data_IF_174687508890
#
_entry.id   IF_174687508890
#
_cell.length_a   1.000
_cell.length_b   1.000
_cell.length_c   1.000
_cell.angle_alpha   90.00
_cell.angle_beta   90.00
_cell.angle_gamma   90.00
#
_symmetry.space_group_name_H-M   'P 1'
#
loop_
_entity.id
_entity.type
_entity.pdbx_description
1 polymer ?
#
# COMPACT_ATOMS: atom_id res chain seq x y z
N UNK A 1 -53.63 -33.21 33.32
CA UNK A 1 -52.42 -34.21 32.98
C UNK A 1 -52.25 -33.43 31.74
N UNK A 2 -51.86 -32.59 31.17
CA UNK A 2 -51.53 -32.60 29.47
C UNK A 2 -50.80 -31.18 29.43
N UNK A 3 -49.51 -30.74 30.19
CA UNK A 3 -48.72 -29.36 29.94
C UNK A 3 -47.49 -29.79 30.60
N UNK A 4 -46.74 -30.24 29.79
CA UNK A 4 -45.12 -30.81 29.61
C UNK A 4 -44.49 -31.27 28.81
N UNK A 5 -44.93 -31.02 27.46
CA UNK A 5 -44.52 -31.58 26.59
C UNK A 5 -44.06 -30.63 24.85
N UNK A 6 -43.68 -29.20 25.60
CA UNK A 6 -43.84 -28.11 24.56
C UNK A 6 -42.61 -27.43 25.05
N UNK A 7 -42.09 -27.38 25.81
CA UNK A 7 -40.61 -26.62 26.45
C UNK A 7 -39.06 -26.84 25.67
N UNK A 8 -38.89 -28.74 25.46
CA UNK A 8 -37.75 -28.89 25.12
C UNK A 8 -37.18 -28.84 23.72
N UNK A 9 -38.32 -28.48 22.55
CA UNK A 9 -37.85 -28.47 21.42
C UNK A 9 -37.48 -27.24 21.09
N UNK A 10 -37.37 -25.94 22.07
CA UNK A 10 -36.78 -24.81 21.96
C UNK A 10 -35.47 -24.76 22.46
N UNK A 11 -34.67 -25.35 22.96
CA UNK A 11 -33.64 -24.72 23.57
C UNK A 11 -32.69 -25.63 22.77
N UNK A 12 -32.61 -26.44 21.72
CA UNK A 12 -31.79 -27.05 20.57
C UNK A 12 -31.46 -26.65 19.36
N UNK A 13 -32.40 -25.96 18.71
CA UNK A 13 -31.98 -24.69 17.69
C UNK A 13 -31.12 -23.67 17.91
N UNK A 14 -31.28 -23.36 18.79
CA UNK A 14 -29.98 -22.34 19.16
C UNK A 14 -28.08 -23.25 19.68
N UNK A 15 -28.33 -24.06 19.41
CA UNK A 15 -26.36 -24.49 19.10
C UNK A 15 -25.83 -23.84 17.94
N UNK A 16 -26.17 -22.61 17.76
CA UNK A 16 -25.04 -21.32 17.33
C UNK A 16 -24.58 -21.91 16.23
N UNK A 17 -24.63 -21.30 14.94
CA UNK A 17 -24.33 -21.52 13.66
C UNK A 17 -22.71 -20.34 14.29
N UNK A 18 -22.13 -20.67 15.17
CA UNK A 18 -20.17 -19.82 15.16
C UNK A 18 -20.36 -20.85 13.54
N UNK A 19 -20.74 -19.84 12.62
CA UNK A 19 -19.79 -19.24 11.47
C UNK A 19 -18.18 -19.40 11.81
N UNK A 20 -17.45 -20.22 11.72
CA UNK A 20 -15.91 -20.34 11.74
C UNK A 20 -16.01 -18.61 10.78
N UNK A 21 -15.44 -18.00 11.42
CA UNK A 21 -15.21 -16.41 11.02
C UNK A 21 -13.90 -17.05 10.89
N UNK A 22 -13.47 -17.18 8.99
CA UNK A 22 -12.39 -18.11 8.70
C UNK A 22 -11.67 -16.48 9.35
N UNK A 23 -10.77 -16.29 9.42
CA UNK A 23 -9.42 -14.82 9.60
C UNK A 23 -9.27 -15.02 7.99
N UNK A 24 -9.44 -13.42 8.12
CA UNK A 24 -9.22 -13.06 6.69
C UNK A 24 -8.04 -12.24 6.89
N UNK A 25 -6.90 -12.53 5.91
CA UNK A 25 -5.68 -11.86 6.07
C UNK A 25 -6.34 -10.79 4.86
N UNK A 26 -5.62 -9.54 5.21
CA UNK A 26 -5.92 -8.55 4.71
C UNK A 26 -4.77 -8.28 3.46
N UNK A 27 -5.91 -7.59 2.17
CA UNK A 27 -5.24 -7.85 0.72
C UNK A 27 -4.41 -6.62 1.16
N UNK A 28 -3.24 -6.39 -0.59
CA UNK A 28 -2.42 -5.40 -0.17
C UNK A 28 -3.06 -3.84 -0.56
N UNK A 29 -4.06 -3.59 -1.31
CA UNK A 29 -4.93 -2.72 -0.39
C UNK A 29 -6.04 -1.83 -0.24
N UNK A 30 -5.98 -3.01 1.44
CA UNK A 30 -6.73 -2.95 2.31
C UNK A 30 -5.59 -1.57 3.03
N UNK A 31 -6.58 -0.41 2.95
CA UNK A 31 -5.95 0.83 3.46
C UNK A 31 -5.91 0.72 4.98
N UNK A 32 -6.39 -0.19 6.03
CA UNK A 32 -6.01 0.10 7.24
C UNK A 32 -4.66 -1.19 7.58
N UNK A 33 -4.67 -1.91 6.61
CA UNK A 33 -3.63 -2.76 6.35
C UNK A 33 -1.81 -1.83 6.06
N UNK A 34 -2.32 -1.17 4.80
CA UNK A 34 -1.53 -0.57 4.67
C UNK A 34 -0.84 1.09 5.57
N UNK A 35 -2.09 1.64 6.44
CA UNK A 35 -1.63 2.55 7.10
C UNK A 35 -1.00 1.67 8.51
N UNK A 36 -1.45 0.65 8.65
CA UNK A 36 -0.72 -0.02 10.11
C UNK A 36 0.93 -0.52 9.45
N UNK A 37 0.85 -0.77 8.45
CA UNK A 37 2.62 -0.93 7.94
C UNK A 37 3.15 0.15 7.79
N UNK A 38 2.43 1.27 7.44
CA UNK A 38 3.18 2.55 7.40
C UNK A 38 3.71 3.73 9.08
N UNK A 39 2.42 3.34 9.60
CA UNK A 39 2.43 3.59 11.00
C UNK A 39 3.62 3.35 11.76
N UNK A 40 3.66 1.89 11.93
CA UNK A 40 4.30 0.87 12.93
C UNK A 40 5.75 1.33 12.74
N UNK A 41 6.15 1.12 11.79
CA UNK A 41 7.36 1.36 10.42
C UNK A 41 8.06 3.01 11.00
N UNK A 42 7.08 3.77 11.08
CA UNK A 42 7.54 5.69 11.14
C UNK A 42 7.67 5.55 12.57
N UNK A 43 6.75 5.00 13.73
CA UNK A 43 6.83 4.96 14.88
C UNK A 43 8.07 4.07 15.45
N UNK A 44 8.50 3.64 15.08
CA UNK A 44 10.00 2.64 15.83
C UNK A 44 11.09 3.98 14.94
N UNK A 45 11.08 4.32 13.73
CA UNK A 45 12.16 5.58 12.86
C UNK A 45 12.05 6.41 13.90
N UNK A 46 11.14 7.07 14.63
CA UNK A 46 11.06 8.00 14.99
C UNK A 46 11.42 8.09 16.58
N UNK A 47 11.70 7.10 16.98
CA UNK A 47 11.56 6.34 18.56
C UNK A 47 13.00 5.95 18.68
N UNK A 48 13.88 5.98 17.55
CA UNK A 48 15.34 5.09 17.82
C UNK A 48 16.60 5.99 18.63
N UNK A 49 17.03 5.03 19.30
CA UNK A 49 18.32 5.90 20.65
C UNK A 49 19.52 4.54 19.71
N UNK A 50 20.26 5.37 19.51
CA UNK A 50 20.93 7.05 19.64
C UNK A 50 19.71 7.84 18.46
N UNK A 51 19.72 8.84 19.08
CA UNK A 51 18.93 9.70 17.86
C UNK A 51 19.51 9.53 16.15
N UNK A 52 18.46 9.81 15.37
CA UNK A 52 18.54 9.86 14.18
C UNK A 52 18.76 11.07 13.45
N UNK A 53 20.13 11.72 13.11
CA UNK A 53 19.68 13.23 12.44
C UNK A 53 18.97 13.05 10.63
N UNK A 54 19.52 11.95 10.07
CA UNK A 54 19.18 12.14 9.10
C UNK A 54 17.75 10.70 8.19
N UNK A 55 16.73 10.59 9.62
CA UNK A 55 16.13 9.62 9.15
C UNK A 55 14.71 9.81 8.11
N UNK A 56 14.53 9.33 7.09
CA UNK A 56 13.92 9.60 6.19
C UNK A 56 12.32 9.32 6.72
N UNK A 57 10.86 9.81 6.26
CA UNK A 57 10.01 9.28 6.81
C UNK A 57 9.24 8.27 5.59
N UNK A 58 9.27 7.22 6.19
CA UNK A 58 8.23 5.87 5.29
C UNK A 58 7.39 6.45 4.76
N UNK A 59 6.31 5.82 3.66
CA UNK A 59 5.52 6.16 2.60
C UNK A 59 5.53 5.02 1.88
N UNK A 60 4.37 3.93 1.94
CA UNK A 60 3.34 2.93 1.06
C UNK A 60 4.07 3.19 -0.47
N UNK A 61 4.44 2.07 -0.85
CA UNK A 61 4.70 2.00 -2.38
C UNK A 61 3.90 0.26 -2.96
N UNK A 62 3.04 0.65 -3.44
CA UNK A 62 1.82 -0.16 -4.03
C UNK A 62 3.08 -1.10 -5.37
N UNK A 63 4.05 -0.64 -5.64
CA UNK A 63 4.91 -1.77 -6.59
C UNK A 63 5.72 -2.41 -5.92
N UNK A 64 6.41 -2.47 -4.62
CA UNK A 64 6.73 -2.96 -3.33
C UNK A 64 5.70 -3.75 -2.65
N UNK A 65 4.57 -3.67 -2.45
CA UNK A 65 3.96 -4.49 -2.57
C UNK A 65 3.50 -5.54 -3.27
N UNK A 66 3.46 -5.30 -4.74
CA UNK A 66 3.07 -6.45 -5.54
C UNK A 66 4.56 -7.29 -5.70
N UNK A 67 5.53 -6.69 -4.92
CA UNK A 67 6.77 -7.75 -5.09
C UNK A 67 6.75 -8.29 -3.93
N UNK A 68 6.34 -8.33 -2.67
CA UNK A 68 5.74 -9.03 -1.89
C UNK A 68 5.23 -9.77 -2.15
N UNK A 69 3.70 -9.41 -2.64
CA UNK A 69 2.89 -10.54 -2.88
C UNK A 69 3.01 -11.87 -3.42
N UNK A 70 3.60 -11.12 -4.78
CA UNK A 70 4.53 -11.98 -5.70
C UNK A 70 5.38 -12.68 -4.72
N UNK A 71 6.65 -13.00 -4.15
CA UNK A 71 7.15 -14.37 -3.26
C UNK A 71 6.37 -14.71 -2.00
N UNK A 72 5.64 -14.02 -1.67
CA UNK A 72 4.65 -14.39 -0.35
C UNK A 72 3.84 -15.85 -0.78
N UNK A 73 3.36 -15.95 -2.16
CA UNK A 73 3.04 -16.84 -2.61
C UNK A 73 3.84 -18.32 -2.69
N UNK A 74 4.63 -18.18 -3.02
CA UNK A 74 5.86 -19.24 -2.37
C UNK A 74 5.64 -20.45 -1.02
N UNK A 75 5.63 -19.40 -0.31
CA UNK A 75 5.29 -20.14 1.38
C UNK A 75 7.00 -20.53 1.45
N UNK A 76 7.94 -19.74 1.35
CA UNK A 76 9.42 -20.34 1.27
C UNK A 76 9.74 -19.20 2.41
N UNK A 77 10.24 -19.67 3.66
CA UNK A 77 11.04 -19.38 4.62
C UNK A 77 12.54 -18.63 4.49
N UNK A 78 12.59 -17.71 2.91
CA UNK A 78 13.82 -17.55 2.32
C UNK A 78 13.65 -16.12 1.54
N UNK A 79 14.58 -15.04 1.68
CA UNK A 79 14.67 -14.19 0.64
C UNK A 79 14.17 -14.41 -0.79
N UNK A 80 14.04 -13.27 -1.46
CA UNK A 80 13.40 -13.06 -2.83
C UNK A 80 14.94 -13.00 -3.76
N UNK A 81 15.34 -13.67 -4.21
CA UNK A 81 16.41 -13.99 -5.13
C UNK A 81 16.44 -12.60 -6.27
N UNK A 82 15.72 -12.45 -6.49
CA UNK A 82 15.70 -11.09 -7.35
C UNK A 82 15.86 -9.51 -6.87
N UNK A 83 16.07 -9.62 -5.63
CA UNK A 83 16.11 -8.28 -4.74
C UNK A 83 17.16 -7.26 -5.72
N UNK A 84 18.17 -7.60 -6.50
CA UNK A 84 19.05 -7.34 -6.79
C UNK A 84 19.38 -6.26 -7.79
N UNK A 85 20.32 -5.74 -8.37
CA UNK A 85 20.33 -5.06 -9.79
C UNK A 85 20.33 -5.50 -11.09
N UNK A 86 20.50 -6.79 -11.29
CA UNK A 86 19.65 -7.35 -12.70
C UNK A 86 18.50 -7.82 -13.35
N UNK A 87 17.58 -7.94 -11.69
CA UNK A 87 16.33 -7.95 -11.84
C UNK A 87 15.43 -6.82 -12.38
N UNK A 88 15.61 -5.87 -11.83
CA UNK A 88 15.08 -4.80 -12.25
C UNK A 88 13.52 -4.42 -11.37
N UNK A 89 13.18 -5.42 -10.14
CA UNK A 89 11.66 -5.28 -9.72
C UNK A 89 10.89 -4.02 -9.19
N UNK A 90 11.62 -2.79 -9.33
CA UNK A 90 11.59 -1.54 -9.35
C UNK A 90 11.82 -0.53 -10.35
N UNK A 91 11.24 0.06 -10.83
CA UNK A 91 11.46 1.71 -11.36
C UNK A 91 12.71 2.45 -11.01
N UNK A 92 12.10 2.59 -9.69
CA UNK A 92 13.07 3.83 -9.26
C UNK A 92 14.30 3.24 -8.10
N UNK A 93 14.28 1.89 -8.06
CA UNK A 93 15.41 1.28 -6.89
C UNK A 93 15.86 0.19 -7.58
N UNK A 94 17.78 0.25 -7.65
CA UNK A 94 18.66 -0.72 -8.45
C UNK A 94 18.69 -1.77 -7.11
N UNK A 95 17.88 -1.75 -6.13
CA UNK A 95 18.28 -2.60 -4.88
C UNK A 95 17.42 -2.45 -4.09
N UNK A 96 17.03 -3.77 -3.55
CA UNK A 96 15.10 -3.69 -2.58
C UNK A 96 15.79 -4.49 -1.79
N UNK A 97 15.08 -4.21 -0.37
CA UNK A 97 15.30 -4.30 0.76
C UNK A 97 14.18 -5.55 0.94
N UNK A 98 14.16 -6.35 2.12
CA UNK A 98 13.48 -7.66 2.13
C UNK A 98 13.64 -7.72 4.03
N UNK A 99 12.21 -8.08 4.62
CA UNK A 99 12.01 -8.52 5.54
C UNK A 99 10.93 -9.33 5.42
N UNK A 100 10.92 -10.81 6.38
CA UNK A 100 10.64 -11.34 6.23
C UNK A 100 9.85 -12.01 7.83
N UNK A 101 8.33 -12.30 7.93
CA UNK A 101 7.65 -12.54 9.22
C UNK A 101 6.60 -14.18 8.99
N UNK A 102 6.72 -15.29 9.65
CA UNK A 102 6.06 -16.25 9.50
C UNK A 102 5.59 -16.63 11.61
N UNK A 103 4.71 -17.22 11.25
CA UNK A 103 4.04 -17.62 12.53
C UNK A 103 2.65 -17.65 12.29
N UNK A 104 1.72 -17.86 13.27
CA UNK A 104 0.34 -18.80 13.53
C UNK A 104 -0.45 -17.56 12.84
N UNK A 105 -2.03 -17.70 12.08
CA UNK A 105 -2.70 -16.69 11.91
C UNK A 105 -2.90 -16.17 13.14
N UNK A 106 -3.58 -16.14 14.51
CA UNK A 106 -3.90 -15.72 15.45
C UNK A 106 -2.90 -14.73 16.60
N UNK A 107 -1.72 -15.44 15.58
CA UNK A 107 -0.43 -13.98 16.37
C UNK A 107 -0.59 -13.23 15.13
N UNK A 108 -0.90 -13.02 13.89
CA UNK A 108 -0.09 -12.08 13.04
C UNK A 108 -1.29 -11.00 12.78
N UNK A 109 -0.46 -9.93 13.38
CA UNK A 109 -0.76 -8.54 12.99
C UNK A 109 0.11 -7.85 12.10
N UNK A 110 -0.15 -6.81 11.03
CA UNK A 110 0.72 -5.74 10.84
C UNK A 110 1.87 -5.49 12.05
N UNK A 111 1.45 -4.74 12.63
CA UNK A 111 1.95 -4.19 13.76
C UNK A 111 2.76 -5.11 15.00
N UNK A 112 2.21 -6.28 14.81
CA UNK A 112 2.93 -7.35 15.45
C UNK A 112 4.28 -7.91 14.75
N UNK A 113 4.16 -8.20 13.67
CA UNK A 113 5.15 -8.46 12.75
C UNK A 113 6.58 -7.24 12.94
N UNK A 114 5.62 -6.56 12.52
CA UNK A 114 7.23 -5.45 12.67
C UNK A 114 7.14 -5.10 13.63
N UNK A 115 6.78 -5.24 14.88
CA UNK A 115 7.59 -4.88 16.45
C UNK A 115 8.30 -6.34 16.28
N UNK A 116 8.24 -7.20 16.63
CA UNK A 116 9.24 -8.65 16.10
C UNK A 116 10.44 -8.29 15.78
N UNK A 117 10.02 -7.64 14.61
CA UNK A 117 11.33 -7.42 13.76
C UNK A 117 12.27 -6.16 14.65
N UNK A 118 11.69 -5.09 14.93
CA UNK A 118 11.99 -3.99 15.45
C UNK A 118 12.90 -4.57 16.63
N UNK A 119 12.49 -5.55 17.39
CA UNK A 119 12.64 -6.10 18.62
C UNK A 119 14.29 -7.05 18.79
N UNK A 120 14.75 -7.10 17.96
CA UNK A 120 16.15 -7.48 17.71
C UNK A 120 16.74 -6.71 18.01
N UNK A 121 16.46 -4.93 18.08
CA UNK A 121 17.47 -4.06 18.56
C UNK A 121 17.75 -4.43 20.21
N UNK A 122 17.66 -5.35 20.72
CA UNK A 122 18.01 -6.20 22.23
C UNK A 122 19.16 -7.16 21.81
N UNK A 123 19.49 -6.91 20.26
CA UNK A 123 20.69 -8.21 20.00
C UNK A 123 21.69 -6.71 19.40
N UNK A 124 21.59 -5.79 18.92
CA UNK A 124 22.46 -5.09 18.49
C UNK A 124 22.90 -4.07 19.36
N UNK A 125 24.09 -3.50 19.20
CA UNK A 125 24.89 -2.22 19.34
C UNK A 125 25.47 -1.85 18.62
N UNK A 126 24.72 -0.50 18.66
CA UNK A 126 24.53 0.59 17.56
C UNK A 126 25.96 1.82 16.97
N UNK A 127 26.65 1.44 18.34
CA UNK A 127 27.68 1.86 17.94
C UNK A 127 29.36 1.27 17.16
N UNK A 128 28.93 0.29 17.54
CA UNK A 128 30.12 -1.06 17.04
C UNK A 128 29.69 -1.50 15.85
N UNK A 129 28.09 -1.64 15.54
CA UNK A 129 28.03 -2.47 14.70
C UNK A 129 27.53 -3.80 15.35
N UNK A 130 28.08 -4.48 16.46
CA UNK A 130 28.16 -5.88 16.69
C UNK A 130 26.52 -6.31 16.64
N UNK A 131 26.11 -7.57 15.98
CA UNK A 131 25.06 -8.14 16.43
C UNK A 131 25.33 -9.65 17.29
N UNK A 132 24.32 -9.84 18.23
CA UNK A 132 25.15 -10.89 18.98
C UNK A 132 23.99 -11.94 18.53
N UNK A 133 22.87 -11.87 17.79
CA UNK A 133 22.23 -13.11 17.34
C UNK A 133 21.77 -12.57 15.85
N UNK A 134 20.18 -12.64 15.73
CA UNK A 134 19.65 -11.63 14.33
C UNK A 134 19.19 -10.68 14.66
N UNK A 135 20.06 -9.24 13.35
CA UNK A 135 19.61 -7.50 13.69
C UNK A 135 19.15 -7.21 12.45
N UNK A 136 19.08 -8.15 11.45
CA UNK A 136 18.75 -7.35 10.00
C UNK A 136 17.44 -7.00 9.71
N UNK A 137 16.77 -7.37 10.42
CA UNK A 137 15.18 -7.14 10.42
C UNK A 137 14.90 -5.58 11.26
N UNK A 138 15.51 -5.58 12.35
CA UNK A 138 15.38 -4.52 12.99
C UNK A 138 16.43 -3.41 12.21
N UNK A 139 17.85 -3.13 11.98
CA UNK A 139 18.42 -2.46 11.10
C UNK A 139 18.05 -2.03 9.73
N UNK A 140 16.86 -3.05 8.65
CA UNK A 140 16.04 -2.53 7.74
C UNK A 140 14.75 -1.77 8.52
N UNK A 141 14.58 -1.81 9.05
CA UNK A 141 12.85 -1.36 10.00
C UNK A 141 13.66 0.43 10.06
N UNK A 142 14.45 0.67 10.84
CA UNK A 142 15.20 1.80 11.18
C UNK A 142 15.75 2.05 9.96
N UNK A 143 16.19 1.80 8.77
CA UNK A 143 17.22 2.20 7.74
C UNK A 143 16.97 3.38 7.21
N UNK A 144 17.95 4.52 7.86
CA UNK A 144 17.35 6.34 7.56
C UNK A 144 17.20 6.20 5.80
N UNK A 145 17.48 6.06 4.85
CA UNK A 145 17.78 5.81 3.12
C UNK A 145 16.70 5.10 2.66
N UNK A 146 15.60 3.78 3.79
CA UNK A 146 15.20 3.30 3.27
C UNK A 146 13.62 4.33 3.26
N UNK A 147 12.78 5.13 2.20
CA UNK A 147 11.61 5.73 2.63
C UNK A 147 10.50 5.96 1.87
N UNK A 148 10.21 4.06 1.14
CA UNK A 148 9.67 3.23 0.41
C UNK A 148 9.14 1.87 1.33
N UNK A 149 8.01 1.46 1.79
CA UNK A 149 7.93 0.05 1.97
C UNK A 149 6.57 -0.39 1.24
N UNK A 150 6.34 -1.13 1.05
CA UNK A 150 5.31 -2.24 0.59
C UNK A 150 5.27 -3.72 1.04
N UNK A 151 4.09 -4.03 1.65
CA UNK A 151 4.01 -5.62 2.63
C UNK A 151 2.89 -6.07 1.71
N UNK A 152 2.96 -7.52 1.69
CA UNK A 152 1.95 -9.08 1.61
C UNK A 152 2.11 -9.57 3.13
N UNK A 153 0.90 -10.18 3.20
CA UNK A 153 0.91 -11.86 4.11
C UNK A 153 -0.18 -12.20 2.72
N UNK A 154 0.43 -13.99 3.13
CA UNK A 154 -0.22 -14.93 2.58
C UNK A 154 -0.19 -16.14 3.38
N UNK A 155 -1.63 -16.53 3.65
CA UNK A 155 -2.16 -17.96 4.24
C UNK A 155 -1.24 -18.78 3.48
N UNK A 156 -0.58 -20.05 4.25
CA UNK A 156 0.14 -21.05 3.73
C UNK A 156 -0.08 -22.05 4.62
N UNK A 157 -0.80 -23.28 3.96
CA UNK A 157 -1.10 -24.55 4.39
C UNK A 157 0.03 -24.63 5.12
N UNK A 158 1.78 -24.56 4.51
CA UNK A 158 3.02 -25.24 5.07
C UNK A 158 3.78 -23.92 4.75
N UNK A 159 4.06 -23.31 5.46
CA UNK A 159 5.69 -22.77 4.80
C UNK A 159 6.68 -23.32 5.24
N UNK A 160 7.56 -23.48 4.12
CA UNK A 160 8.41 -24.39 3.64
C UNK A 160 9.65 -23.78 4.48
N UNK A 161 10.82 -24.45 4.74
CA UNK A 161 12.05 -23.95 5.83
C UNK A 161 11.84 -23.91 7.01
N UNK A 162 10.26 -24.00 7.78
CA UNK A 162 9.78 -23.77 9.29
C UNK A 162 8.96 -25.20 9.50
N UNK A 163 8.66 -25.38 10.49
CA UNK A 163 7.27 -26.21 11.34
C UNK A 163 5.94 -25.55 11.31
N UNK A 164 6.24 -24.79 10.70
CA UNK A 164 4.59 -23.62 10.88
C UNK A 164 3.71 -24.17 9.48
N UNK A 165 2.33 -24.66 10.22
CA UNK A 165 1.19 -25.00 9.24
C UNK A 165 0.03 -23.92 9.61
N UNK A 166 -0.60 -23.97 8.73
CA UNK A 166 -2.31 -22.81 8.48
C UNK A 166 -1.45 -22.22 8.91
N UNK A 167 0.06 -21.06 8.34
CA UNK A 167 0.33 -20.11 9.23
C UNK A 167 0.03 -18.71 7.93
N UNK A 168 0.41 -17.39 8.76
CA UNK A 168 0.54 -16.30 7.70
C UNK A 168 2.22 -15.97 7.96
N UNK A 169 2.05 -15.86 6.47
CA UNK A 169 3.52 -15.59 5.59
C UNK A 169 3.69 -14.38 5.12
N UNK A 170 4.43 -13.26 6.24
CA UNK A 170 4.47 -11.61 5.94
C UNK A 170 6.03 -11.19 5.21
N UNK A 171 5.58 -10.70 4.42
CA UNK A 171 6.85 -9.76 4.15
C UNK A 171 6.86 -8.33 3.65
N UNK A 172 7.49 -7.66 3.85
CA UNK A 172 7.85 -6.20 3.33
C UNK A 172 8.99 -5.81 2.70
N UNK A 173 9.07 -5.31 1.30
CA UNK A 173 9.99 -4.96 0.59
C UNK A 173 10.06 -3.30 0.79
N UNK A 174 11.51 -2.68 0.44
CA UNK A 174 12.17 -1.39 1.25
C UNK A 174 12.47 -1.25 -0.01
N UNK A 175 12.50 -0.24 -0.50
CA UNK A 175 12.64 1.14 -1.07
C UNK A 175 13.27 2.10 -0.55
N UNK A 176 14.89 1.99 -1.59
CA UNK A 176 16.03 1.40 -1.10
C UNK A 176 16.35 0.77 -0.38
N UNK A 177 16.78 -0.75 -0.27
CA UNK A 177 17.20 -1.58 0.04
C UNK A 177 18.38 -1.28 0.94
N UNK A 178 18.72 -2.41 2.48
CA UNK A 178 19.41 -2.11 3.58
C UNK A 178 21.24 -1.64 2.64
N UNK A 179 21.97 -1.66 3.36
CA UNK A 179 23.43 -2.05 2.72
C UNK A 179 24.28 -2.01 4.03
N UNK A 180 25.45 -2.30 3.79
CA UNK A 180 26.62 -2.32 5.21
C UNK A 180 26.30 -1.48 5.70
N UNK A 181 26.40 -1.14 7.36
CA UNK A 181 27.06 -0.06 7.98
C UNK A 181 26.13 0.33 9.02
N UNK A 182 26.48 1.61 9.70
CA UNK A 182 25.27 1.86 10.99
C UNK A 182 23.45 2.10 9.72
N UNK A 183 22.54 1.88 10.66
CA UNK A 183 21.24 2.02 9.87
C UNK A 183 20.67 3.60 9.66
N UNK A 184 21.25 4.38 10.35
CA UNK A 184 21.01 5.83 10.38
C UNK A 184 22.12 6.87 10.79
N UNK A 185 22.31 7.94 11.07
CA UNK A 185 23.46 8.84 10.81
C UNK A 185 23.33 9.03 12.84
N UNK A 186 24.05 9.38 13.43
CA UNK A 186 23.62 9.40 15.09
C UNK A 186 23.99 10.84 15.10
N UNK A 187 22.48 11.72 15.38
CA UNK A 187 22.48 12.91 15.67
C UNK A 187 21.37 13.46 16.19
N UNK A 188 21.58 14.74 16.74
CA UNK A 188 19.82 15.65 16.62
C UNK A 188 18.33 15.21 15.60
N UNK A 189 17.83 14.79 16.35
CA UNK A 189 16.42 14.83 15.27
C UNK A 189 16.62 15.90 13.97
N UNK A 190 16.57 15.67 13.07
CA UNK A 190 16.76 16.05 11.54
C UNK A 190 17.53 17.33 11.18
N UNK A 191 18.43 16.75 12.25
CA UNK A 191 19.73 17.81 11.93
C UNK A 191 20.66 17.81 10.56
N UNK A 192 20.70 16.62 9.88
CA UNK A 192 20.79 16.21 8.48
C UNK A 192 19.89 15.64 7.09
N UNK A 193 18.43 16.46 7.81
CA UNK A 193 17.95 15.93 6.58
C UNK A 193 18.24 16.63 5.39
N UNK A 194 18.23 16.30 3.78
CA UNK A 194 17.79 16.19 2.71
C UNK A 194 17.74 17.88 2.60
N UNK A 195 18.02 18.43 1.52
CA UNK A 195 17.74 20.47 1.69
C UNK A 195 16.07 20.39 1.41
N UNK A 196 15.59 21.09 2.16
CA UNK A 196 13.76 21.42 2.13
C UNK A 196 13.32 20.56 2.78
N UNK A 197 13.33 19.60 2.82
CA UNK A 197 12.84 18.72 4.02
C UNK A 197 12.98 18.98 5.48
N UNK A 198 10.62 19.10 5.45
CA UNK A 198 10.70 19.67 7.41
C UNK A 198 10.91 18.48 7.99
N UNK A 199 10.84 18.56 9.25
CA UNK A 199 10.77 17.59 10.21
C UNK A 199 9.51 17.32 11.05
N UNK A 200 9.20 16.10 11.14
CA UNK A 200 7.93 15.73 11.48
C UNK A 200 7.87 14.50 12.63
N UNK A 201 7.84 14.82 13.45
CA UNK A 201 7.56 13.11 14.98
C UNK A 201 9.56 12.45 14.39
N UNK A 202 10.62 13.34 14.71
CA UNK A 202 12.10 13.36 14.50
C UNK A 202 12.33 12.34 13.22
N UNK A 203 11.94 12.53 12.11
CA UNK A 203 11.38 12.40 10.55
C UNK A 203 11.56 13.01 9.66
N UNK A 204 12.39 13.06 8.92
CA UNK A 204 12.80 13.91 7.66
C UNK A 204 11.50 14.19 6.40
N UNK A 205 10.64 14.89 6.25
CA UNK A 205 9.27 14.57 5.17
C UNK A 205 9.79 15.47 3.99
N UNK A 206 10.38 15.21 3.08
CA UNK A 206 10.52 16.30 1.96
C UNK A 206 9.07 15.98 0.88
N UNK A 207 9.19 17.07 -0.68
CA UNK A 207 8.17 16.51 -1.31
C UNK A 207 8.50 15.00 -2.09
N UNK A 208 9.66 13.99 -1.96
CA UNK A 208 9.83 12.54 -2.28
C UNK A 208 8.53 12.15 -1.76
N UNK A 209 8.07 12.45 -0.51
CA UNK A 209 6.88 11.72 0.02
C UNK A 209 5.54 12.06 0.01
N UNK A 210 5.22 13.12 -0.54
CA UNK A 210 3.98 13.78 -1.21
C UNK A 210 3.12 12.61 -2.65
N UNK A 211 3.72 11.69 -2.90
CA UNK A 211 2.95 10.28 -3.53
C UNK A 211 2.53 9.46 -2.70
N UNK A 212 0.91 9.19 -2.05
CA UNK A 212 -0.50 9.89 -2.36
C UNK A 212 -1.01 9.37 -1.03
N UNK A 213 -2.11 10.03 -0.98
CA UNK A 213 -3.02 9.59 -1.67
C UNK A 213 -3.93 10.22 -2.56
N UNK A 214 -4.36 10.35 -3.61
CA UNK A 214 -5.51 10.32 -4.69
C UNK A 214 -5.92 9.46 -4.09
N UNK A 215 -6.94 9.89 -3.26
CA UNK A 215 -8.52 9.25 -3.26
C UNK A 215 -9.13 9.95 -4.26
N UNK A 216 -8.96 8.72 -5.32
CA UNK A 216 -9.97 9.04 -6.63
C UNK A 216 -11.34 9.21 -6.20
N UNK A 217 -11.76 10.53 -5.92
CA UNK A 217 -13.19 10.76 -5.67
C UNK A 217 -14.17 10.57 -6.92
N UNK A 218 -14.83 9.40 -6.64
CA UNK A 218 -15.38 9.13 -7.73
C UNK A 218 -17.16 10.15 -7.71
N UNK A 219 -16.84 11.13 -8.16
CA UNK A 219 -18.30 11.73 -8.00
C UNK A 219 -19.43 11.10 -9.45
N UNK A 220 -20.30 10.22 -10.01
CA UNK A 220 -20.89 10.41 -10.70
C UNK A 220 -22.37 11.67 -10.24
N UNK A 221 -22.27 12.43 -11.56
CA UNK A 221 -23.56 13.04 -11.31
C UNK A 221 -24.23 13.84 -13.14
N UNK A 222 -25.24 13.38 -13.27
CA UNK A 222 -25.55 14.35 -14.57
C UNK A 222 -26.18 15.95 -14.22
N UNK A 223 -25.97 16.64 -15.36
CA UNK A 223 -26.14 17.75 -15.44
C UNK A 223 -24.98 18.47 -15.25
N UNK A 224 -23.64 19.33 -15.99
CA UNK A 224 -23.15 20.14 -16.50
C UNK A 224 -22.92 20.76 -17.17
N UNK A 225 -23.05 22.11 -17.84
CA UNK A 225 -22.49 22.35 -19.00
C UNK A 225 -20.92 22.97 -19.24
N UNK A 226 -21.04 23.19 -20.26
CA UNK A 226 -19.04 23.05 -20.95
C UNK A 226 -19.09 24.79 -20.23
N UNK A 227 -19.73 25.84 -20.33
CA UNK A 227 -19.42 26.88 -20.11
C UNK A 227 -18.95 26.86 -18.39
N UNK A 228 -19.52 25.93 -17.85
CA UNK A 228 -19.04 26.15 -16.02
C UNK A 228 -17.83 25.74 -15.92
N UNK A 229 -17.38 24.81 -16.80
CA UNK A 229 -16.27 23.99 -16.82
C UNK A 229 -15.00 25.44 -17.28
N UNK A 230 -15.88 25.75 -17.88
CA UNK A 230 -14.70 27.20 -18.36
C UNK A 230 -14.31 28.52 -17.48
N UNK A 231 -15.28 28.86 -16.71
CA UNK A 231 -15.39 29.35 -15.61
C UNK A 231 -14.53 29.15 -14.44
N UNK A 232 -14.63 27.58 -13.95
CA UNK A 232 -13.92 26.71 -12.78
C UNK A 232 -12.46 26.76 -12.92
N UNK A 233 -12.35 26.89 -13.85
CA UNK A 233 -10.49 27.04 -14.67
C UNK A 233 -10.01 28.27 -14.54
N UNK A 234 -10.66 29.12 -14.97
CA UNK A 234 -10.39 30.52 -15.06
C UNK A 234 -9.87 31.44 -13.32
N UNK A 235 -10.78 30.97 -12.59
CA UNK A 235 -11.22 31.58 -11.24
C UNK A 235 -10.36 31.22 -10.20
N UNK A 236 -9.35 29.92 -10.26
CA UNK A 236 -8.51 29.46 -8.95
C UNK A 236 -8.65 29.52 -7.28
N UNK A 237 -9.89 28.94 -7.49
CA UNK A 237 -10.84 28.90 -6.21
C UNK A 237 -10.27 27.42 -4.86
N UNK A 238 -10.13 27.76 -4.09
CA UNK A 238 -9.89 26.07 -3.36
C UNK A 238 -11.20 26.66 -2.69
N UNK A 239 -11.61 25.17 -2.62
CA UNK A 239 -12.96 24.76 -2.04
C UNK A 239 -12.97 25.03 -0.60
N UNK A 240 -13.68 26.14 0.51
CA UNK A 240 -13.36 26.09 1.75
C UNK A 240 -15.02 24.83 1.76
N UNK A 241 -14.86 24.10 3.04
CA UNK A 241 -15.18 23.37 3.47
C UNK A 241 -16.56 24.17 4.38
N UNK A 242 -17.48 24.66 3.63
CA UNK A 242 -18.93 24.47 4.10
C UNK A 242 -20.44 24.07 3.12
N UNK A 243 -20.56 23.19 3.74
CA UNK A 243 -22.08 22.37 3.15
C UNK A 243 -22.48 23.38 1.48
N UNK A 244 -21.60 22.88 0.45
CA UNK A 244 -22.53 22.47 -1.02
C UNK A 244 -21.29 22.29 -1.96
N UNK A 245 -21.46 20.63 -2.34
CA UNK A 245 -20.95 19.62 -3.49
C UNK A 245 -19.52 20.64 -4.64
N UNK A 246 -18.78 20.19 -4.35
CA UNK A 246 -17.45 20.53 -5.50
C UNK A 246 -17.50 19.13 -5.97
N UNK A 247 -16.75 19.25 -7.94
CA UNK A 247 -16.41 18.28 -8.28
C UNK A 247 -15.71 18.18 -9.50
N UNK A 248 -15.02 16.98 -10.00
CA UNK A 248 -13.73 16.60 -10.77
C UNK A 248 -13.46 16.03 -11.94
N UNK A 249 -12.23 16.06 -12.63
CA UNK A 249 -11.97 16.35 -13.84
C UNK A 249 -10.57 14.82 -14.05
N UNK A 250 -10.63 13.73 -14.85
CA UNK A 250 -9.44 13.15 -14.94
C UNK A 250 -9.08 12.80 -16.14
N UNK A 251 -7.70 12.46 -16.26
CA UNK A 251 -6.87 12.21 -17.50
C UNK A 251 -6.13 11.70 -17.39
N UNK A 252 -6.52 10.45 -18.59
CA UNK A 252 -5.35 8.54 -19.17
C UNK A 252 -4.53 9.05 -19.80
N UNK A 253 -3.58 8.16 -20.41
CA UNK A 253 -2.87 8.69 -21.20
C UNK A 253 -3.21 6.77 -22.06
N UNK A 254 -3.56 7.08 -23.61
CA UNK A 254 -4.03 6.12 -24.42
C UNK A 254 -3.42 6.49 -25.99
N UNK A 255 -2.70 5.50 -26.20
CA UNK A 255 -2.06 5.14 -27.43
C UNK A 255 -2.91 5.72 -28.64
N UNK A 256 -1.68 6.31 -29.39
CA UNK A 256 -2.60 7.19 -30.60
C UNK A 256 -2.78 6.65 -31.40
N UNK A 257 -3.13 5.16 -32.15
CA UNK A 257 -3.73 3.94 -32.77
C UNK A 257 -5.23 3.96 -32.76
N UNK A 258 -5.95 4.34 -31.22
CA UNK A 258 -7.10 4.05 -31.06
C UNK A 258 -8.19 4.95 -31.28
N UNK A 259 -7.51 5.91 -32.11
CA UNK A 259 -8.55 7.67 -33.02
C UNK A 259 -8.89 7.00 -33.78
N UNK A 260 -8.50 5.95 -34.77
CA UNK A 260 -9.05 6.06 -35.80
C UNK A 260 -10.59 5.39 -36.15
N UNK A 261 -10.93 4.92 -35.08
CA UNK A 261 -12.28 4.54 -35.28
C UNK A 261 -13.54 5.09 -34.14
N UNK A 262 -13.06 6.58 -34.42
CA UNK A 262 -14.12 7.73 -33.65
C UNK A 262 -15.17 8.24 -34.41
N UNK A 263 -16.13 8.51 -34.60
CA UNK A 263 -17.09 9.09 -35.19
C UNK A 263 -17.32 10.84 -35.12
N UNK A 264 -16.70 11.13 -34.17
CA UNK A 264 -17.39 12.35 -33.28
C UNK A 264 -16.03 13.22 -33.05
N UNK A 265 -16.02 14.37 -32.97
CA UNK A 265 -15.07 15.89 -32.75
C UNK A 265 -14.09 15.36 -31.87
N UNK A 266 -13.20 15.00 -32.29
CA UNK A 266 -11.64 15.68 -30.94
C UNK A 266 -11.09 16.80 -31.20
N UNK A 267 -11.74 17.47 -29.46
CA UNK A 267 -10.99 18.56 -28.95
C UNK A 267 -9.16 18.12 -28.77
N UNK A 268 -8.23 19.31 -29.14
CA UNK A 268 -7.05 19.13 -28.48
C UNK A 268 -7.25 19.91 -28.57
N UNK A 269 -6.13 20.58 -27.14
CA UNK A 269 -5.83 21.52 -26.16
C UNK A 269 -4.51 21.57 -26.41
N UNK A 270 -3.39 22.49 -26.26
CA UNK A 270 -2.29 23.00 -26.33
C UNK A 270 -1.75 22.99 -25.04
N UNK A 271 -0.64 22.19 -24.34
CA UNK A 271 -0.12 21.82 -23.24
C UNK A 271 1.42 22.40 -23.14
N UNK A 272 1.45 23.41 -22.46
CA UNK A 272 2.86 24.22 -22.68
C UNK A 272 3.97 22.82 -22.24
N UNK A 273 5.23 22.75 -22.53
CA UNK A 273 6.70 21.81 -22.30
C UNK A 273 6.20 21.91 -20.47
N UNK A 274 7.06 21.06 -19.94
CA UNK A 274 7.73 20.01 -20.47
C UNK A 274 6.76 18.40 -20.29
N UNK A 275 5.33 18.44 -20.66
CA UNK A 275 4.43 17.30 -20.18
C UNK A 275 4.13 16.65 -21.70
N UNK A 276 3.86 15.86 -21.61
CA UNK A 276 3.32 14.53 -22.72
C UNK A 276 1.61 14.91 -22.65
N UNK A 277 1.53 14.87 -24.21
CA UNK A 277 0.01 15.78 -24.47
C UNK A 277 -1.28 14.64 -24.51
N UNK A 278 -2.09 14.96 -24.00
CA UNK A 278 -3.27 13.77 -23.46
C UNK A 278 -4.03 14.41 -24.17
N UNK A 279 -5.47 13.64 -24.89
CA UNK A 279 -6.62 13.68 -25.50
C UNK A 279 -7.65 13.44 -24.24
N UNK A 280 -8.34 14.19 -24.10
CA UNK A 280 -9.75 14.02 -23.51
C UNK A 280 -10.96 13.48 -24.78
N UNK A 281 -11.24 11.83 -23.36
CA UNK A 281 -12.85 11.96 -24.83
C UNK A 281 -13.86 11.28 -23.94
N UNK A 282 -14.89 12.15 -24.12
CA UNK A 282 -16.63 12.22 -23.86
C UNK A 282 -17.13 10.98 -23.86
N UNK A 283 -17.43 9.97 -23.13
CA UNK A 283 -18.13 9.12 -23.93
C UNK A 283 -19.72 9.24 -22.89
N UNK A 284 -20.20 9.33 -24.16
CA UNK A 284 -21.88 9.79 -24.01
C UNK A 284 -22.78 8.39 -23.18
N UNK A 285 -23.81 8.92 -23.33
CA UNK A 285 -25.16 8.10 -22.57
C UNK A 285 -25.05 6.19 -23.29
N UNK A 286 -25.30 5.54 -22.26
CA UNK A 286 -25.19 4.24 -22.18
C UNK A 286 -27.13 4.04 -22.14
N UNK A 287 -27.65 3.75 -22.91
CA UNK A 287 -29.34 3.96 -22.63
C UNK A 287 -29.18 2.37 -22.98
N UNK A 288 -29.93 1.67 -22.03
CA UNK A 288 -30.70 0.19 -21.70
C UNK A 288 -30.55 -0.43 -22.88
N UNK A 289 -29.88 -1.32 -23.45
CA UNK A 289 -30.16 -3.08 -24.11
C UNK A 289 -30.67 -3.90 -23.39
N UNK A 290 -32.33 -4.40 -23.91
CA UNK A 290 -32.33 -5.73 -23.24
C UNK A 290 -31.74 -7.17 -24.28
N UNK A 291 -31.61 -8.63 -23.52
CA UNK A 291 -30.82 -9.67 -23.83
C UNK A 291 -30.79 -10.24 -25.37
N UNK A 292 -29.89 -10.11 -25.81
CA UNK A 292 -29.83 -10.77 -27.53
C UNK A 292 -28.68 -12.16 -26.44
N UNK A 293 -29.11 -13.10 -27.05
CA UNK A 293 -29.16 -14.62 -26.76
C UNK A 293 -27.81 -14.78 -27.78
N UNK A 294 -26.55 -15.76 -26.69
CA UNK A 294 -25.68 -16.35 -27.42
C UNK A 294 -24.61 -14.95 -27.86
N UNK A 295 -23.91 -15.20 -26.42
CA UNK A 295 -22.02 -14.76 -26.63
C UNK A 295 -21.55 -14.77 -25.07
N UNK A 296 -20.35 -15.06 -24.27
CA UNK A 296 -20.11 -15.45 -23.54
C UNK A 296 -19.49 -14.00 -22.91
N UNK A 297 -20.17 -13.87 -21.85
CA UNK A 297 -19.99 -12.65 -20.83
C UNK A 297 -18.73 -12.58 -20.62
N UNK A 298 -17.50 -12.20 -20.91
CA UNK A 298 -16.71 -11.38 -20.42
C UNK A 298 -17.12 -10.59 -18.88
N UNK A 299 -16.68 -11.46 -17.86
CA UNK A 299 -16.72 -10.68 -16.69
C UNK A 299 -15.34 -10.20 -16.29
N UNK A 300 -14.89 -8.67 -16.75
CA UNK A 300 -13.79 -7.97 -16.16
C UNK A 300 -14.18 -7.82 -14.70
N UNK A 301 -13.94 -8.26 -13.43
CA UNK A 301 -13.43 -7.96 -12.39
C UNK A 301 -12.09 -6.97 -12.40
N UNK A 302 -12.24 -5.84 -11.79
CA UNK A 302 -10.95 -5.11 -11.55
C UNK A 302 -9.78 -5.62 -10.64
N UNK A 303 -9.10 -5.78 -11.30
CA UNK A 303 -7.81 -6.33 -10.95
C UNK A 303 -6.62 -5.05 -11.08
#
# INVERSE_FOLDING_TARGET
MWVALAVTAWTVSLVLSYGNTAVSLPDIENEDFIKDCVRSHNKFRSEVNPRASDMLYMTWDPVLARVAKTWARNCQFAHNTQLHSSFKLHPNFSSLGENIWAGSLPQFSASSAITAWHNEIEYYEFRTQKCTWVCGHYTQVVWAASYKVGCAVQFCPSIHGTNIHDGAFFICNYGPGQYRGQPYTEGSSCSACPKDDQCLDNLCIGFRHKEYPSVALIMTTNKLSTQDLLNFWKTKKTCEVSTVSCRVVIFTPLPQHFFSQLSEPVISLPVPPPFISFTAVLLGELRRMQPLRNEPLLRVSAY
#
